data_IF_963489101512
#
_entry.id   IF_963489101512
#
_cell.length_a   1.000
_cell.length_b   1.000
_cell.length_c   1.000
_cell.angle_alpha   90.00
_cell.angle_beta   90.00
_cell.angle_gamma   90.00
#
_symmetry.space_group_name_H-M   'P 1'
#
loop_
_entity.id
_entity.type
_entity.pdbx_description
1 polymer ?
#
# COMPACT_ATOMS: atom_id res chain seq x y z
N UNK A 1 11.94 -9.00 17.23
CA UNK A 1 12.79 -8.17 16.45
C UNK A 1 11.77 -7.59 15.25
N UNK A 2 11.30 -6.18 14.88
CA UNK A 2 10.97 -6.02 13.99
C UNK A 2 11.88 -5.88 12.73
N UNK A 3 11.14 -6.39 11.47
CA UNK A 3 12.20 -6.25 10.13
C UNK A 3 12.24 -4.79 9.86
N UNK A 4 13.09 -4.10 9.47
CA UNK A 4 13.16 -3.27 8.78
C UNK A 4 12.46 -3.05 7.20
N UNK A 5 11.14 -2.09 7.21
CA UNK A 5 10.46 -1.75 6.09
C UNK A 5 11.41 -1.33 5.12
N UNK A 6 11.38 -1.91 3.44
CA UNK A 6 12.05 -1.68 2.44
C UNK A 6 11.87 -0.49 1.98
N UNK A 7 13.06 0.47 1.59
CA UNK A 7 12.82 1.79 0.63
C UNK A 7 12.65 1.02 -0.94
N UNK A 8 12.22 2.21 -1.40
CA UNK A 8 12.52 1.64 -2.87
C UNK A 8 13.78 2.15 -3.48
N UNK A 9 14.56 1.00 -4.29
CA UNK A 9 15.62 1.40 -5.05
C UNK A 9 15.94 2.25 -6.37
N UNK A 10 14.65 1.85 -7.15
CA UNK A 10 14.18 2.87 -8.01
C UNK A 10 13.11 3.85 -7.89
N UNK A 11 12.82 4.87 -8.97
CA UNK A 11 11.60 5.36 -9.03
C UNK A 11 10.25 4.37 -9.38
N UNK A 12 10.32 3.53 -9.85
CA UNK A 12 9.72 2.39 -10.53
C UNK A 12 9.38 1.51 -10.12
N UNK A 13 9.96 0.96 -8.40
CA UNK A 13 9.51 -0.17 -7.86
C UNK A 13 8.45 -0.24 -6.41
N UNK A 14 7.63 1.13 -6.19
CA UNK A 14 6.69 1.40 -5.14
C UNK A 14 5.52 0.40 -5.16
N UNK A 15 5.30 -0.30 -6.18
CA UNK A 15 4.72 -1.25 -5.79
C UNK A 15 4.67 -2.51 -5.73
N UNK A 16 5.85 -3.24 -5.91
CA UNK A 16 6.36 -4.44 -5.44
C UNK A 16 6.61 -3.70 -3.58
N UNK A 17 7.20 -2.99 -3.85
CA UNK A 17 7.89 -2.75 -2.48
C UNK A 17 6.77 -2.89 -1.39
N UNK A 18 5.69 -2.07 -1.98
CA UNK A 18 5.07 -1.68 -1.13
C UNK A 18 3.91 -2.57 -0.55
N UNK A 19 3.96 -3.50 -1.50
CA UNK A 19 3.08 -4.94 -0.98
C UNK A 19 4.04 -5.84 0.03
N UNK A 20 5.34 -5.49 -0.24
CA UNK A 20 6.23 -6.46 0.52
C UNK A 20 6.06 -6.38 1.66
N UNK A 21 6.48 -4.67 1.95
CA UNK A 21 6.04 -3.86 3.43
C UNK A 21 4.80 -4.12 3.86
N UNK A 22 3.78 -4.47 3.88
CA UNK A 22 2.97 -4.61 3.86
C UNK A 22 2.71 -6.20 4.77
N UNK A 23 3.08 -7.22 3.49
CA UNK A 23 3.16 -8.82 3.86
C UNK A 23 4.31 -9.10 5.08
N UNK A 24 5.24 -7.58 4.94
CA UNK A 24 6.57 -7.92 6.62
C UNK A 24 5.47 -7.56 7.68
N UNK A 25 4.65 -6.71 7.10
CA UNK A 25 3.95 -5.75 8.91
C UNK A 25 2.60 -7.36 9.31
N UNK A 26 2.20 -7.80 8.49
CA UNK A 26 0.86 -8.67 8.26
C UNK A 26 1.69 -10.11 9.31
N UNK A 27 2.65 -10.47 8.50
CA UNK A 27 3.73 -11.89 8.73
C UNK A 27 4.79 -11.15 8.88
N UNK A 28 5.41 -12.58 9.54
CA UNK A 28 6.92 -12.10 10.45
C UNK A 28 7.86 -12.86 8.86
N UNK A 29 9.10 -12.06 8.78
CA UNK A 29 9.62 -12.46 7.27
C UNK A 29 9.78 -14.22 7.00
N UNK A 30 9.91 -15.00 8.17
CA UNK A 30 10.24 -16.25 8.08
C UNK A 30 8.77 -17.08 7.39
N UNK A 31 7.41 -16.36 7.89
CA UNK A 31 5.83 -16.80 7.60
C UNK A 31 5.80 -16.35 5.63
N UNK A 32 6.62 -15.45 5.76
CA UNK A 32 6.11 -15.14 4.04
C UNK A 32 6.22 -16.33 2.83
N UNK A 33 5.64 -17.03 2.28
CA UNK A 33 6.45 -17.83 1.12
C UNK A 33 7.19 -17.29 -0.20
N UNK A 34 7.75 -17.61 -0.18
CA UNK A 34 8.88 -16.79 -1.38
C UNK A 34 8.76 -16.79 -2.46
N UNK A 35 7.14 -17.74 -3.24
CA UNK A 35 6.60 -17.96 -4.29
C UNK A 35 5.60 -16.69 -4.26
N UNK A 36 4.86 -16.32 -3.03
CA UNK A 36 4.33 -14.69 -2.92
C UNK A 36 5.53 -13.76 -3.47
N UNK A 37 6.07 -13.71 -2.98
CA UNK A 37 7.22 -12.65 -3.00
C UNK A 37 7.73 -12.24 -4.45
N UNK A 38 8.32 -14.07 -5.33
CA UNK A 38 8.10 -14.00 -6.27
C UNK A 38 7.08 -13.31 -7.76
N UNK A 39 5.72 -13.82 -7.21
CA UNK A 39 4.64 -13.51 -7.83
C UNK A 39 4.08 -11.74 -7.72
N UNK A 40 4.65 -11.16 -6.36
CA UNK A 40 4.09 -9.60 -6.09
C UNK A 40 5.19 -9.08 -7.51
N UNK A 41 6.82 -9.67 -7.19
CA UNK A 41 7.48 -8.66 -8.26
C UNK A 41 7.11 -8.99 -9.65
N UNK A 42 6.64 -10.10 -10.05
CA UNK A 42 5.94 -10.65 -11.63
C UNK A 42 4.87 -9.68 -11.80
N UNK A 43 3.89 -10.09 -11.12
CA UNK A 43 2.88 -8.93 -11.12
C UNK A 43 3.12 -7.27 -10.94
N UNK A 44 4.21 -6.88 -10.26
CA UNK A 44 3.77 -5.50 -10.01
C UNK A 44 5.06 -4.74 -10.54
N UNK A 45 5.73 -5.87 -11.13
CA UNK A 45 7.14 -4.79 -11.90
C UNK A 45 6.71 -3.89 -12.83
N UNK A 46 7.07 -2.70 -12.67
CA UNK A 46 6.68 -1.51 -13.64
C UNK A 46 7.34 -1.85 -14.85
N UNK A 47 6.62 -1.44 -16.08
CA UNK A 47 6.63 -1.50 -17.56
C UNK A 47 6.86 0.13 -18.11
N UNK A 48 8.40 -0.54 -19.09
CA UNK A 48 8.43 1.00 -19.61
C UNK A 48 7.79 1.07 -20.72
N UNK A 49 6.56 2.32 -21.01
CA UNK A 49 6.03 2.49 -22.19
C UNK A 49 6.79 3.09 -23.52
N UNK A 50 5.96 2.52 -24.86
CA UNK A 50 6.95 2.72 -25.77
C UNK A 50 7.36 4.63 -25.95
N UNK A 51 6.78 5.64 -24.93
CA UNK A 51 6.65 6.90 -25.58
C UNK A 51 8.00 7.34 -24.05
N UNK A 52 8.28 6.15 -23.49
CA UNK A 52 9.60 6.13 -22.39
C UNK A 52 8.51 6.20 -20.59
N UNK A 53 7.20 6.65 -20.52
CA UNK A 53 6.79 6.79 -19.12
C UNK A 53 6.64 5.35 -18.79
N UNK A 54 6.73 5.01 -17.18
CA UNK A 54 6.50 3.95 -16.74
C UNK A 54 5.99 3.80 -15.72
N UNK A 55 5.16 2.70 -15.74
CA UNK A 55 3.18 2.47 -14.96
C UNK A 55 3.41 0.97 -14.65
N UNK A 56 3.42 1.12 -13.13
CA UNK A 56 2.04 -0.24 -13.03
C UNK A 56 1.22 -0.77 -13.58
N UNK A 57 1.15 -2.11 -14.37
CA UNK A 57 0.17 -2.47 -15.49
C UNK A 57 -1.06 -1.92 -14.74
N UNK A 58 -2.14 -1.60 -15.39
CA UNK A 58 -3.59 -1.11 -15.24
C UNK A 58 -4.34 -2.81 -14.49
N UNK A 59 -4.64 -2.52 -13.29
CA UNK A 59 -5.50 -3.90 -12.99
C UNK A 59 -3.92 -5.14 -12.64
N UNK A 60 -3.20 -4.45 -11.95
CA UNK A 60 -2.06 -5.25 -11.09
C UNK A 60 -2.01 -5.80 -9.94
N UNK A 61 -2.66 -4.86 -9.37
CA UNK A 61 -3.08 -4.94 -8.02
C UNK A 61 -4.35 -5.77 -7.95
N UNK A 62 -5.53 -6.06 -9.05
CA UNK A 62 -6.14 -6.80 -9.07
C UNK A 62 -5.97 -8.42 -9.35
N UNK A 63 -4.87 -8.84 -10.29
CA UNK A 63 -4.46 -9.84 -10.68
C UNK A 63 -3.99 -10.09 -9.63
N UNK A 64 -2.92 -9.49 -8.95
CA UNK A 64 -2.74 -9.76 -7.65
C UNK A 64 -3.73 -10.26 -5.92
N UNK A 65 -4.67 -9.21 -5.91
CA UNK A 65 -5.43 -10.04 -4.83
C UNK A 65 -6.20 -11.09 -5.18
N UNK A 66 -6.34 -11.63 -6.58
CA UNK A 66 -6.95 -13.36 -6.93
C UNK A 66 -6.29 -13.89 -6.56
N UNK A 67 -5.06 -13.64 -7.31
CA UNK A 67 -3.85 -14.63 -7.08
C UNK A 67 -3.79 -15.25 -5.70
N UNK A 68 -3.53 -14.10 -4.32
CA UNK A 68 -3.96 -14.59 -3.28
C UNK A 68 -4.94 -15.51 -2.70
N UNK A 69 -6.26 -14.91 -2.79
CA UNK A 69 -6.96 -15.68 -2.80
C UNK A 69 -7.38 -17.01 -3.22
N UNK A 70 -6.56 -16.78 -4.43
CA UNK A 70 -6.57 -18.60 -4.72
C UNK A 70 -5.53 -19.60 -3.72
N UNK A 71 -4.52 -18.88 -4.31
CA UNK A 71 -3.41 -19.81 -3.52
C UNK A 71 -2.83 -19.51 -2.12
N UNK A 72 -2.91 -18.55 -1.63
CA UNK A 72 -2.48 -18.29 -0.33
C UNK A 72 -3.95 -18.00 0.80
N UNK A 73 -5.31 -18.33 0.35
CA UNK A 73 -6.28 -18.30 1.26
C UNK A 73 -5.99 -18.74 2.60
N UNK A 74 -5.87 -19.43 2.70
CA UNK A 74 -5.21 -20.16 4.10
C UNK A 74 -4.34 -19.08 5.53
N UNK A 75 -3.64 -17.86 4.63
CA UNK A 75 -2.71 -17.50 5.01
C UNK A 75 -3.02 -15.94 5.32
N UNK A 76 -3.86 -15.28 3.97
CA UNK A 76 -4.10 -14.05 3.62
C UNK A 76 -5.49 -13.92 2.75
N UNK A 77 -5.85 -12.72 3.24
CA UNK A 77 -7.25 -12.09 2.37
C UNK A 77 -7.11 -11.19 2.16
N UNK A 78 -7.12 -11.03 0.48
CA UNK A 78 -6.77 -9.70 -0.43
C UNK A 78 -8.31 -9.29 -0.51
N UNK A 79 -8.75 -7.63 -0.45
CA UNK A 79 -9.80 -7.23 -1.38
C UNK A 79 -8.99 -6.15 -2.26
N UNK A 80 -9.79 -6.25 -3.57
CA UNK A 80 -9.24 -5.25 -4.22
C UNK A 80 -10.43 -3.86 -4.75
N UNK A 81 -9.95 -2.56 -4.45
CA UNK A 81 -11.08 -1.81 -4.42
C UNK A 81 -10.36 -0.91 -5.86
N UNK A 82 -11.20 0.07 -6.47
CA UNK A 82 -10.79 0.45 -7.58
C UNK A 82 -11.81 2.05 -7.63
N UNK A 83 -11.31 3.47 -8.16
CA UNK A 83 -12.08 4.46 -8.33
C UNK A 83 -13.33 4.63 -7.08
N UNK A 84 -14.24 4.79 -7.64
CA UNK A 84 -15.14 5.22 -6.65
C UNK A 84 -15.56 4.58 -5.49
N UNK A 85 -15.19 2.70 -5.74
CA UNK A 85 -15.01 2.07 -4.36
C UNK A 85 -13.65 2.41 -3.22
N UNK A 86 -12.91 3.10 -3.65
CA UNK A 86 -11.55 3.56 -2.82
C UNK A 86 -12.38 4.76 -1.94
N UNK A 87 -13.20 4.68 -1.07
CA UNK A 87 -13.73 5.70 -0.34
C UNK A 87 -12.92 5.98 1.14
N UNK A 88 -12.43 7.08 1.11
CA UNK A 88 -11.59 7.28 2.75
C UNK A 88 -12.62 8.17 3.53
N UNK A 89 -12.89 7.20 4.48
CA UNK A 89 -13.76 8.09 5.42
C UNK A 89 -13.94 7.26 6.81
N UNK A 90 -15.27 7.52 7.65
CA UNK A 90 -15.49 6.68 9.29
C UNK A 90 -16.65 5.32 8.07
N UNK A 91 -16.36 4.44 8.63
CA UNK A 91 -16.93 3.19 8.03
C UNK A 91 -16.54 2.43 6.89
N UNK A 92 -15.46 3.07 6.34
CA UNK A 92 -15.24 2.21 4.91
C UNK A 92 -14.17 1.18 5.14
N UNK A 93 -14.11 0.05 4.40
CA UNK A 93 -13.60 -1.14 4.64
C UNK A 93 -12.44 -1.03 4.85
N UNK A 94 -11.64 0.20 4.30
CA UNK A 94 -9.84 0.24 4.76
C UNK A 94 -9.54 0.59 6.36
N UNK A 95 -10.51 1.29 7.08
CA UNK A 95 -10.93 1.94 8.15
C UNK A 95 -10.49 0.66 9.11
N UNK A 96 -11.68 -0.21 8.82
CA UNK A 96 -12.26 -1.45 9.54
C UNK A 96 -10.91 -2.48 9.17
N UNK A 97 -10.26 -2.30 8.14
CA UNK A 97 -9.24 -3.48 7.90
C UNK A 97 -7.73 -3.21 9.10
N UNK A 98 -7.81 -1.71 9.32
CA UNK A 98 -6.49 -0.94 9.73
C UNK A 98 -6.62 -1.20 11.08
N UNK A 99 -8.34 -1.24 11.61
CA UNK A 99 -8.44 -1.43 13.19
C UNK A 99 -8.32 -2.87 13.42
N UNK A 100 -8.27 -3.75 12.71
CA UNK A 100 -8.29 -5.06 12.95
C UNK A 100 -7.15 -5.95 12.83
N UNK A 101 -6.13 -5.01 12.67
CA UNK A 101 -4.83 -5.18 12.28
C UNK A 101 -4.12 -5.69 10.91
N UNK A 102 -4.92 -5.51 9.90
CA UNK A 102 -4.85 -5.45 8.72
C UNK A 102 -3.63 -4.59 8.25
N UNK A 103 -3.45 -4.37 6.67
CA UNK A 103 -2.98 -3.46 6.23
C UNK A 103 -3.56 -2.87 4.76
N UNK A 104 -3.23 -2.09 4.20
CA UNK A 104 -3.41 -1.71 2.55
C UNK A 104 -2.43 -1.03 1.41
N UNK A 105 -2.62 -1.72 0.60
CA UNK A 105 -1.30 -1.00 -0.60
C UNK A 105 -2.08 -0.31 -1.80
N UNK A 106 -2.06 1.11 -1.49
CA UNK A 106 -2.89 2.39 -2.29
C UNK A 106 -1.82 3.04 -3.25
N UNK A 107 -2.68 4.34 -4.11
CA UNK A 107 -1.60 5.34 -4.58
C UNK A 107 -1.92 6.70 -3.33
N UNK A 108 -0.80 6.28 -3.04
CA UNK A 108 -0.57 7.81 -2.09
C UNK A 108 0.05 8.73 -2.83
N UNK A 109 0.59 8.92 -4.03
CA UNK A 109 0.88 10.05 -5.08
C UNK A 109 0.37 9.16 -6.51
N UNK A 110 0.39 10.75 -7.60
CA UNK A 110 0.19 10.03 -8.99
C UNK A 110 1.00 8.69 -9.37
N UNK A 111 2.67 9.20 -9.37
CA UNK A 111 3.05 7.91 -9.72
C UNK A 111 3.41 6.78 -8.72
N UNK A 112 2.97 6.53 -7.01
CA UNK A 112 3.86 6.04 -6.39
C UNK A 112 2.66 4.88 -5.81
N UNK A 113 3.03 4.06 -4.90
CA UNK A 113 2.00 3.34 -3.81
C UNK A 113 2.98 3.45 -2.42
N UNK A 114 1.74 3.41 -1.38
CA UNK A 114 2.70 3.59 -0.64
C UNK A 114 1.52 1.96 0.37
N UNK A 115 2.08 1.66 1.36
CA UNK A 115 1.49 1.05 2.51
C UNK A 115 1.43 1.82 3.74
N UNK A 116 -0.26 1.37 4.11
CA UNK A 116 -0.92 1.92 4.90
C UNK A 116 -1.38 0.70 6.19
N UNK A 117 -0.40 1.27 6.76
CA UNK A 117 -0.57 0.34 8.29
C UNK A 117 -1.06 0.59 9.57
N UNK A 118 -1.70 1.48 9.48
CA UNK A 118 -2.41 1.81 11.46
C UNK A 118 -3.29 3.09 10.87
N UNK A 119 -4.51 3.13 11.72
CA UNK A 119 -5.01 4.35 12.25
C UNK A 119 -5.20 4.77 13.31
N UNK A 120 -5.12 6.32 13.56
CA UNK A 120 -5.99 6.63 14.88
C UNK A 120 -7.03 7.23 14.60
N UNK A 121 -7.15 7.98 15.90
CA UNK A 121 -8.84 8.96 15.91
C UNK A 121 -8.82 9.78 15.00
N UNK A 122 -7.55 10.07 14.78
CA UNK A 122 -6.84 11.82 14.08
C UNK A 122 -5.94 11.24 12.62
N UNK A 123 -5.67 10.36 13.06
CA UNK A 123 -4.36 9.94 11.80
C UNK A 123 -4.74 8.78 11.05
N UNK A 124 -4.10 9.04 9.80
CA UNK A 124 -3.94 8.04 8.64
C UNK A 124 -2.51 7.50 9.10
N UNK A 125 -2.07 6.92 9.40
CA UNK A 125 -0.41 6.36 9.21
C UNK A 125 0.00 5.10 7.94
N UNK A 126 1.15 5.67 7.29
CA UNK A 126 1.86 4.57 6.08
C UNK A 126 3.35 4.30 5.93
N UNK A 127 3.85 3.83 5.37
CA UNK A 127 4.98 4.00 4.95
C UNK A 127 5.15 3.79 3.36
N UNK A 128 5.57 5.20 3.14
CA UNK A 128 5.96 5.66 1.67
C UNK A 128 7.37 5.38 1.43
N UNK A 129 7.44 4.19 0.40
CA UNK A 129 9.02 3.72 0.22
C UNK A 129 9.63 4.70 -0.76
N UNK A 130 9.47 5.69 -0.93
CA UNK A 130 10.62 6.94 -1.67
C UNK A 130 10.28 7.73 -0.49
N UNK A 131 11.92 7.94 -0.52
CA UNK A 131 12.58 8.90 0.51
C UNK A 131 12.83 9.98 0.06
N UNK A 132 11.63 11.29 -0.32
CA UNK A 132 10.84 12.50 -0.52
C UNK A 132 11.16 13.64 0.32
N UNK A 133 11.58 14.61 -0.45
CA UNK A 133 11.61 16.18 0.10
C UNK A 133 11.71 17.13 -0.63
N UNK A 134 10.55 18.18 -0.76
CA UNK A 134 9.46 17.89 0.20
C UNK A 134 8.06 17.29 0.13
N UNK A 135 7.39 17.36 1.78
CA UNK A 135 6.65 16.67 1.76
C UNK A 135 5.30 16.95 1.14
N UNK A 136 4.76 16.46 0.73
CA UNK A 136 2.92 16.67 0.14
C UNK A 136 2.04 17.46 1.56
N UNK A 137 1.24 18.63 0.63
CA UNK A 137 0.95 19.32 2.03
C UNK A 137 -0.36 18.53 2.82
N UNK A 138 -0.18 19.06 4.16
CA UNK A 138 -0.50 18.33 4.91
C UNK A 138 -0.28 16.17 5.58
N UNK A 139 0.42 16.49 5.14
CA UNK A 139 1.25 14.98 5.52
C UNK A 139 2.87 15.44 6.26
N UNK A 140 2.45 14.93 7.46
CA UNK A 140 3.56 15.00 8.51
C UNK A 140 4.38 13.85 8.65
N UNK A 141 5.94 13.63 8.71
CA UNK A 141 7.05 12.61 9.17
C UNK A 141 6.49 12.05 10.22
N UNK A 142 6.80 10.65 10.65
CA UNK A 142 6.88 9.98 11.74
C UNK A 142 8.20 9.51 12.15
N UNK A 143 8.86 10.36 13.24
CA UNK A 143 10.01 10.33 13.87
C UNK A 143 10.44 9.06 14.78
N UNK A 144 8.95 8.26 14.66
CA UNK A 144 9.41 7.24 15.99
C UNK A 144 9.48 6.21 14.94
N UNK A 145 11.43 5.56 15.30
CA UNK A 145 11.82 4.32 14.70
C UNK A 145 11.20 2.86 14.95
N UNK A 146 10.01 3.12 15.91
CA UNK A 146 9.11 1.35 16.27
C UNK A 146 8.06 1.86 15.34
N UNK A 147 7.60 2.89 14.56
CA UNK A 147 6.63 2.78 13.56
C UNK A 147 6.81 1.30 12.62
N UNK A 148 5.38 0.94 11.92
CA UNK A 148 5.52 0.66 10.73
C UNK A 148 5.02 1.77 9.27
N UNK A 149 5.40 2.88 9.62
CA UNK A 149 5.37 3.91 9.12
C UNK A 149 5.89 5.00 9.41
N UNK A 150 6.36 6.00 8.23
CA UNK A 150 7.02 7.07 8.06
C UNK A 150 6.65 8.48 8.20
N UNK A 151 5.35 8.12 7.70
CA UNK A 151 4.17 9.55 6.94
C UNK A 151 2.82 9.23 7.95
N UNK A 152 2.74 10.10 8.24
CA UNK A 152 0.67 10.04 8.28
C UNK A 152 0.00 11.34 7.82
N UNK A 153 -1.10 11.29 8.35
CA UNK A 153 -2.23 12.47 7.54
C UNK A 153 -3.43 12.30 8.14
N UNK A 154 -4.15 13.79 8.48
CA UNK A 154 -4.94 13.89 9.32
C UNK A 154 -6.01 13.19 8.44
N UNK A 155 -6.98 12.39 9.33
CA UNK A 155 -8.28 11.87 8.54
C UNK A 155 -9.30 12.88 8.11
N UNK A 156 -8.98 14.14 8.43
CA UNK A 156 -10.23 15.54 8.26
C UNK A 156 -9.55 15.88 7.13
N UNK A 157 -8.57 15.52 6.90
CA UNK A 157 -7.98 16.27 5.51
C UNK A 157 -8.04 15.44 4.42
N UNK A 158 -8.35 13.89 4.92
CA UNK A 158 -8.58 13.12 3.71
C UNK A 158 -9.55 13.04 2.34
N UNK A 159 -10.33 13.68 2.40
CA UNK A 159 -11.37 14.57 1.80
C UNK A 159 -11.59 15.55 0.47
N UNK A 160 -10.26 16.37 1.46
CA UNK A 160 -10.21 17.82 1.19
C UNK A 160 -9.81 18.19 -0.27
N UNK A 161 -8.85 17.38 -0.78
CA UNK A 161 -7.65 17.38 -1.69
C UNK A 161 -7.42 15.70 -2.61
N UNK A 162 -8.19 15.51 -3.75
CA UNK A 162 -8.05 14.53 -4.07
C UNK A 162 -6.58 14.54 -4.79
N UNK A 163 -5.47 13.76 -4.02
CA UNK A 163 -4.46 13.98 -4.91
C UNK A 163 -4.29 12.65 -5.58
N UNK A 164 -5.07 12.34 -6.04
CA UNK A 164 -4.96 11.13 -6.90
C UNK A 164 -6.22 11.28 -7.53
N UNK A 165 -6.07 11.17 -8.80
CA UNK A 165 -7.44 11.45 -9.64
C UNK A 165 -8.35 10.13 -9.75
N UNK A 166 -9.71 10.06 -9.48
CA UNK A 166 -10.73 9.05 -9.26
C UNK A 166 -10.38 7.80 -9.75
N UNK A 167 -10.18 8.15 -11.49
CA UNK A 167 -10.07 7.14 -12.63
C UNK A 167 -8.41 6.00 -12.13
N UNK A 168 -7.77 6.45 -11.40
CA UNK A 168 -6.41 6.31 -10.88
C UNK A 168 -6.57 5.61 -9.11
N UNK A 169 -7.54 5.83 -9.09
CA UNK A 169 -7.59 5.11 -7.44
C UNK A 169 -7.69 3.66 -7.54
N UNK A 170 -6.59 3.04 -6.57
CA UNK A 170 -6.22 1.78 -6.52
C UNK A 170 -6.39 1.52 -5.17
N UNK A 171 -6.48 0.17 -4.56
CA UNK A 171 -6.58 -0.11 -3.13
C UNK A 171 -6.47 -1.60 -2.70
N UNK A 172 -5.21 -1.94 -2.50
CA UNK A 172 -4.96 -3.43 -2.25
C UNK A 172 -5.25 -3.58 -0.68
N UNK A 173 -6.36 -4.26 0.13
CA UNK A 173 -6.51 -4.87 1.17
C UNK A 173 -6.10 -5.48 1.91
N UNK A 174 -4.89 -6.25 2.18
CA UNK A 174 -4.47 -7.56 2.96
C UNK A 174 -4.74 -7.71 4.41
N UNK A 175 -5.48 -8.88 4.78
CA UNK A 175 -5.88 -9.13 6.21
C UNK A 175 -5.24 -10.49 6.48
N UNK A 176 -4.68 -10.72 7.71
CA UNK A 176 -5.00 -12.07 7.84
C UNK A 176 -5.52 -13.09 8.13
N UNK A 177 -5.56 -14.43 7.86
CA UNK A 177 -6.98 -15.20 8.07
C UNK A 177 -6.29 -16.20 9.26
#
# INVERSE_FOLDING_TARGET
>A
MKIPLAYESTLFDSAPVSVENGLRILLSDTSIPSSLVMRVHVLLSDRVLPDGSVTTGRGALAHLSHSINENYSSILKATYLQGREVFLGPGCLLFEALRSGGVAVGRIREEGFGCLSSLTNDYLYYFDPLYSSPLPEGVERVEDMIMTANRKIRISTLGEKDRVEEEKRELLILERV
#
